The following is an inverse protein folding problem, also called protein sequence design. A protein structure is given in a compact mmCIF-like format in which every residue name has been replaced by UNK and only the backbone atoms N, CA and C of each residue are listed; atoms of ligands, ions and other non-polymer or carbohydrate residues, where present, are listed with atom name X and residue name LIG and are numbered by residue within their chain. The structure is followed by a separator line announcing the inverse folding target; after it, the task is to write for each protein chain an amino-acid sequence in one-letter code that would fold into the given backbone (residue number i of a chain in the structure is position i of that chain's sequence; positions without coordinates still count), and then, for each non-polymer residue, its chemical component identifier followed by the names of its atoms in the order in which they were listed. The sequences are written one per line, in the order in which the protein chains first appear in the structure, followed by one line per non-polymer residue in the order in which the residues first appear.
data_IF_488407041924
#
_entry.id   IF_488407041924
#
_cell.length_a   1.000
_cell.length_b   1.000
_cell.length_c   1.000
_cell.angle_alpha   90.00
_cell.angle_beta   90.00
_cell.angle_gamma   90.00
#
_symmetry.space_group_name_H-M   'P 1'
#
loop_
_entity.id
_entity.type
_entity.pdbx_description
1 polymer ?
#
# COMPACT_ATOMS: atom_id res chain seq x y z
N UNK A 1 21.59 4.04 50.19
CA UNK A 1 20.94 5.71 50.48
C UNK A 1 20.82 6.39 49.37
N UNK A 2 19.73 6.73 48.77
CA UNK A 2 18.47 6.46 47.93
C UNK A 2 18.77 6.83 46.68
N UNK A 3 18.01 6.10 45.78
CA UNK A 3 17.33 5.82 44.45
C UNK A 3 17.01 7.43 43.80
N UNK A 4 17.04 8.01 42.78
CA UNK A 4 15.82 8.45 41.61
C UNK A 4 16.42 8.36 40.16
N UNK A 5 15.38 7.41 39.87
CA UNK A 5 14.86 6.82 38.62
C UNK A 5 13.71 7.46 38.17
N UNK A 6 13.30 8.26 37.87
CA UNK A 6 12.33 9.25 37.14
C UNK A 6 11.34 8.17 36.42
N UNK A 7 10.42 7.82 36.49
CA UNK A 7 9.58 7.48 35.27
C UNK A 7 9.17 7.93 34.33
N UNK A 8 8.41 7.89 33.31
CA UNK A 8 7.77 8.24 31.91
C UNK A 8 5.89 8.56 32.63
N UNK A 9 5.41 9.42 32.79
CA UNK A 9 4.24 9.31 33.11
C UNK A 9 3.23 9.04 32.36
N UNK A 10 2.36 7.97 32.66
CA UNK A 10 1.01 7.62 32.17
C UNK A 10 -0.31 8.54 32.27
N UNK A 11 -0.57 9.01 30.76
CA UNK A 11 -2.16 9.44 31.29
C UNK A 11 -3.28 7.97 31.62
N UNK A 12 -3.66 7.94 32.42
CA UNK A 12 -4.63 7.31 32.60
C UNK A 12 -5.54 8.09 33.18
N UNK A 13 -6.83 8.08 33.37
CA UNK A 13 -8.29 7.28 32.45
C UNK A 13 -9.13 8.96 32.02
N UNK A 14 -9.78 8.97 31.19
CA UNK A 14 -11.33 9.26 30.77
C UNK A 14 -12.17 7.95 29.65
N UNK A 15 -12.96 7.01 30.31
CA UNK A 15 -13.23 6.30 29.71
C UNK A 15 -14.59 6.61 29.07
N UNK A 16 -15.56 5.59 28.37
CA UNK A 16 -16.37 5.93 28.15
C UNK A 16 -17.04 6.82 27.09
N UNK A 17 -16.92 6.34 25.34
CA UNK A 17 -17.60 5.74 24.63
C UNK A 17 -19.00 7.17 24.62
N UNK A 18 -19.84 6.94 23.33
CA UNK A 18 -19.74 7.69 22.09
C UNK A 18 -20.79 8.76 22.34
N UNK A 19 -20.60 10.09 22.00
CA UNK A 19 -21.48 10.74 21.48
C UNK A 19 -21.92 10.72 20.37
N UNK A 20 -22.94 10.39 19.99
CA UNK A 20 -23.90 10.38 18.95
C UNK A 20 -24.19 11.43 18.93
N UNK A 21 -24.46 12.59 17.77
CA UNK A 21 -25.12 13.86 17.65
C UNK A 21 -26.90 13.58 17.74
N UNK A 22 -27.23 14.41 18.41
CA UNK A 22 -28.30 14.29 18.79
C UNK A 22 -29.39 15.05 17.36
N UNK A 23 -30.58 14.94 17.10
CA UNK A 23 -31.75 14.52 16.25
C UNK A 23 -31.75 16.02 15.65
N UNK A 24 -32.33 16.37 14.32
CA UNK A 24 -33.13 17.56 13.76
C UNK A 24 -34.36 17.66 14.67
N UNK A 25 -34.21 19.21 15.12
CA UNK A 25 -35.56 19.62 15.55
C UNK A 25 -36.30 19.59 14.71
N UNK A 26 -37.60 19.45 15.26
CA UNK A 26 -39.10 19.64 14.22
C UNK A 26 -39.10 21.46 14.90
N UNK A 27 -39.55 21.96 13.71
CA UNK A 27 -40.38 23.33 13.50
C UNK A 27 -41.34 23.35 14.41
N UNK A 28 -41.18 23.51 15.71
CA UNK A 28 -42.39 23.96 16.48
C UNK A 28 -43.09 25.48 16.07
N UNK A 29 -44.42 25.69 15.82
CA UNK A 29 -44.80 27.01 15.20
C UNK A 29 -44.85 27.86 15.77
N UNK A 30 -45.20 29.28 15.64
CA UNK A 30 -46.52 29.92 16.07
C UNK A 30 -46.52 30.40 17.87
N UNK A 31 -46.18 31.57 18.23
CA UNK A 31 -47.18 32.61 17.92
C UNK A 31 -46.91 34.08 18.59
N UNK A 32 -46.64 35.52 17.79
CA UNK A 32 -46.64 36.51 19.00
C UNK A 32 -47.47 36.88 19.82
N UNK A 33 -46.94 37.82 20.19
CA UNK A 33 -47.98 38.58 21.38
C UNK A 33 -49.23 39.19 21.19
N UNK A 34 -49.94 38.71 22.20
CA UNK A 34 -51.08 39.66 23.00
C UNK A 34 -52.60 40.03 21.74
N UNK A 35 -53.34 39.63 22.52
CA UNK A 35 -54.99 40.79 22.76
C UNK A 35 -56.16 40.23 21.86
N UNK A 36 -56.82 39.82 21.88
CA UNK A 36 -58.64 39.89 21.62
C UNK A 36 -58.70 40.85 20.70
N UNK A 37 -60.44 41.28 19.91
CA UNK A 37 -60.96 39.67 19.48
C UNK A 37 -61.55 39.85 18.30
N UNK A 38 -61.83 38.47 17.85
CA UNK A 38 -61.77 38.43 16.08
C UNK A 38 -63.48 38.03 15.79
N UNK A 39 -64.23 38.21 17.05
CA UNK A 39 -65.65 38.10 17.23
C UNK A 39 -67.01 39.02 15.79
N UNK A 40 -66.20 40.20 15.56
CA UNK A 40 -66.97 41.40 14.67
C UNK A 40 -66.57 41.17 13.21
N UNK A 41 -65.48 40.57 13.20
CA UNK A 41 -65.77 40.19 11.41
C UNK A 41 -65.96 38.61 10.68
N UNK A 42 -66.16 37.96 11.49
CA UNK A 42 -67.13 36.87 11.04
C UNK A 42 -68.73 37.06 10.75
N UNK A 43 -68.87 38.43 11.62
CA UNK A 43 -70.65 38.79 11.54
C UNK A 43 -70.25 39.68 9.74
N UNK A 44 -69.29 40.50 9.97
CA UNK A 44 -69.15 41.40 8.04
C UNK A 44 -69.27 40.56 6.99
N UNK A 45 -67.97 38.94 7.21
CA UNK A 45 -68.04 38.25 6.29
C UNK A 45 -69.46 37.89 5.87
N UNK A 46 -69.76 37.28 6.91
CA UNK A 46 -71.21 36.68 6.70
C UNK A 46 -72.76 37.35 5.65
N UNK A 47 -72.36 38.61 6.08
CA UNK A 47 -73.49 39.42 5.35
C UNK A 47 -73.13 39.36 3.81
N UNK A 48 -71.69 39.80 3.33
CA UNK A 48 -70.95 39.41 2.39
C UNK A 48 -71.05 38.43 1.25
N UNK A 49 -71.14 37.53 2.04
CA UNK A 49 -71.59 36.27 1.38
C UNK A 49 -72.88 35.93 0.77
N UNK A 50 -73.87 36.55 1.46
CA UNK A 50 -74.98 36.31 1.30
C UNK A 50 -75.79 37.38 -0.01
N UNK A 51 -74.77 38.03 -0.58
CA UNK A 51 -74.60 38.89 -1.41
C UNK A 51 -74.12 38.56 -2.88
N UNK A 52 -73.44 37.44 -2.93
CA UNK A 52 -73.13 36.21 -3.95
C UNK A 52 -73.32 35.61 -4.85
N UNK A 53 -74.74 35.02 -4.34
CA UNK A 53 -75.57 33.78 -4.78
C UNK A 53 -76.46 34.72 -5.77
N UNK A 54 -76.45 34.80 -6.97
CA UNK A 54 -77.17 34.79 -8.25
C UNK A 54 -77.01 33.80 -8.54
N UNK A 55 -78.80 32.56 -8.16
CA UNK A 55 -78.91 31.69 -9.13
C UNK A 55 -79.00 32.03 -10.21
N UNK A 56 -78.27 30.99 -11.49
CA UNK A 56 -78.25 30.73 -12.52
C UNK A 56 -77.06 30.44 -13.01
N UNK A 57 -75.67 30.03 -12.79
CA UNK A 57 -74.32 29.86 -13.42
C UNK A 57 -73.58 28.32 -12.34
N UNK A 58 -74.00 27.24 -13.56
CA UNK A 58 -73.69 26.00 -13.28
C UNK A 58 -72.07 26.49 -12.55
N UNK A 59 -71.50 25.39 -11.71
CA UNK A 59 -70.27 25.27 -11.08
C UNK A 59 -69.52 25.10 -12.38
N UNK A 60 -68.18 25.65 -12.56
CA UNK A 60 -66.95 25.50 -13.37
C UNK A 60 -66.20 24.79 -12.43
N UNK A 61 -65.61 23.86 -12.74
CA UNK A 61 -64.67 22.41 -12.19
C UNK A 61 -63.34 23.37 -12.27
N UNK A 62 -62.72 23.07 -11.31
CA UNK A 62 -61.41 23.40 -10.60
C UNK A 62 -60.18 23.08 -11.54
N UNK A 63 -60.19 22.06 -12.67
CA UNK A 63 -59.54 22.01 -13.74
C UNK A 63 -60.12 22.73 -14.89
N UNK A 64 -61.20 22.96 -15.16
CA UNK A 64 -61.36 23.76 -16.44
C UNK A 64 -60.67 25.07 -16.21
N UNK A 65 -60.82 25.48 -14.83
CA UNK A 65 -59.87 26.74 -14.59
C UNK A 65 -58.35 27.03 -15.08
N UNK A 66 -57.84 25.64 -14.64
CA UNK A 66 -56.65 25.92 -14.91
C UNK A 66 -55.64 25.52 -16.65
N UNK A 67 -56.52 25.24 -17.40
CA UNK A 67 -56.64 24.98 -18.49
C UNK A 67 -56.74 26.61 -19.30
N UNK A 68 -57.24 27.46 -19.09
CA UNK A 68 -57.84 29.04 -19.26
C UNK A 68 -56.55 30.15 -18.87
N UNK A 69 -55.13 29.68 -17.80
CA UNK A 69 -54.28 30.19 -17.82
C UNK A 69 -54.52 31.27 -16.14
N UNK A 70 -55.22 31.17 -15.74
CA UNK A 70 -55.85 32.31 -14.62
C UNK A 70 -54.89 31.71 -13.23
N UNK A 71 -54.24 30.95 -13.31
CA UNK A 71 -53.40 30.84 -12.27
C UNK A 71 -51.91 30.64 -12.69
N UNK A 72 -51.07 32.07 -12.06
CA UNK A 72 -49.63 32.30 -12.16
C UNK A 72 -49.07 30.69 -11.91
N UNK A 73 -47.85 30.62 -12.88
CA UNK A 73 -47.02 29.63 -12.69
C UNK A 73 -46.23 29.47 -11.13
N UNK A 74 -46.14 28.37 -10.82
CA UNK A 74 -45.33 28.41 -9.56
C UNK A 74 -43.86 28.71 -9.54
N UNK A 75 -43.62 29.84 -8.71
CA UNK A 75 -42.17 30.57 -8.49
C UNK A 75 -41.41 29.66 -8.82
N UNK A 76 -41.09 28.58 -8.71
CA UNK A 76 -40.00 27.28 -8.83
C UNK A 76 -40.46 26.04 -9.02
N UNK A 77 -40.43 25.90 -10.14
CA UNK A 77 -40.94 24.55 -11.03
C UNK A 77 -40.22 23.20 -10.24
N UNK A 78 -38.82 23.26 -9.80
CA UNK A 78 -38.55 21.93 -9.20
C UNK A 78 -38.91 21.71 -7.91
N UNK A 79 -39.47 22.82 -7.04
CA UNK A 79 -39.97 22.62 -5.37
C UNK A 79 -41.37 22.37 -5.87
N UNK A 80 -41.93 22.67 -6.32
CA UNK A 80 -43.49 22.15 -7.03
C UNK A 80 -43.39 20.80 -7.52
N UNK A 81 -42.81 20.21 -8.11
CA UNK A 81 -42.21 18.25 -8.66
C UNK A 81 -42.29 18.14 -7.69
N UNK A 82 -41.64 18.63 -7.18
CA UNK A 82 -40.83 17.73 -5.85
C UNK A 82 -41.64 17.41 -4.65
N UNK A 83 -42.86 18.33 -4.36
CA UNK A 83 -43.98 18.00 -3.20
C UNK A 83 -44.56 17.34 -4.22
N UNK A 84 -45.33 17.43 -5.47
CA UNK A 84 -46.01 16.07 -6.39
C UNK A 84 -45.30 14.85 -5.93
N UNK A 85 -43.94 14.95 -6.21
CA UNK A 85 -43.54 13.53 -5.92
C UNK A 85 -44.34 12.96 -4.69
N UNK A 86 -43.75 14.05 -3.55
CA UNK A 86 -43.77 13.50 -2.11
C UNK A 86 -45.50 13.18 -1.71
N UNK A 87 -46.47 13.73 -2.43
CA UNK A 87 -47.69 13.42 -2.11
C UNK A 87 -48.35 12.22 -3.03
N UNK A 88 -47.24 11.96 -4.16
CA UNK A 88 -47.87 10.85 -5.03
C UNK A 88 -46.46 9.26 -4.17
N UNK A 89 -45.65 9.70 -3.51
CA UNK A 89 -45.71 8.98 -2.42
C UNK A 89 -46.14 8.90 -1.50
N UNK A 90 -46.95 9.16 -0.78
CA UNK A 90 -47.98 9.45 0.56
C UNK A 90 -48.94 8.48 0.10
N UNK A 91 -49.34 8.61 -1.01
CA UNK A 91 -50.29 7.76 -1.80
C UNK A 91 -50.33 6.27 -2.12
N UNK A 92 -49.07 5.89 -2.21
CA UNK A 92 -48.47 4.36 -2.69
C UNK A 92 -49.15 3.86 -1.32
N UNK A 93 -48.94 2.64 -1.58
CA UNK A 93 -49.56 1.67 -0.82
C UNK A 93 -47.72 1.15 -0.07
N UNK A 94 -47.90 1.05 1.41
CA UNK A 94 -46.88 0.66 2.28
C UNK A 94 -45.58 -0.45 2.42
N UNK A 95 -46.52 -1.65 1.36
CA UNK A 95 -45.33 -2.32 0.87
C UNK A 95 -44.93 -2.06 -0.25
N UNK A 96 -45.41 -1.36 -1.00
CA UNK A 96 -44.67 -0.93 -2.61
C UNK A 96 -43.71 0.28 -1.96
N UNK A 97 -43.64 0.89 -0.75
CA UNK A 97 -42.85 2.15 -0.54
C UNK A 97 -41.38 1.24 0.19
N UNK A 98 -42.53 0.11 0.96
CA UNK A 98 -41.16 -0.67 1.18
C UNK A 98 -40.29 -1.31 0.33
N UNK A 99 -40.58 -1.74 -0.85
CA UNK A 99 -40.05 -2.30 -1.82
C UNK A 99 -38.94 -1.66 -2.00
N UNK A 100 -39.35 0.12 -2.69
CA UNK A 100 -38.39 0.99 -3.18
C UNK A 100 -37.64 1.06 -2.26
N UNK A 101 -37.53 1.22 -1.00
CA UNK A 101 -36.68 1.69 -0.22
C UNK A 101 -35.55 0.53 -0.24
N UNK A 102 -36.08 -0.89 0.04
CA UNK A 102 -35.21 -1.89 0.18
C UNK A 102 -34.48 -1.90 -0.99
N UNK A 103 -34.69 -1.58 -2.10
CA UNK A 103 -34.11 -1.68 -4.17
C UNK A 103 -33.02 -0.44 -3.83
N UNK A 104 -33.55 0.60 -3.32
CA UNK A 104 -32.95 1.69 -2.96
C UNK A 104 -31.25 1.48 -1.97
N UNK A 105 -31.82 0.84 -0.93
CA UNK A 105 -30.57 0.41 0.04
C UNK A 105 -29.87 -0.42 -0.54
N UNK A 106 -29.83 -1.40 -1.21
CA UNK A 106 -29.26 -2.50 -2.25
C UNK A 106 -28.68 -1.72 -3.21
N UNK A 107 -29.07 -0.83 -4.02
CA UNK A 107 -28.43 -0.13 -4.84
C UNK A 107 -27.30 0.56 -3.99
N UNK A 108 -27.81 1.71 -3.03
CA UNK A 108 -26.52 2.47 -2.43
C UNK A 108 -25.46 1.36 -2.13
N UNK A 109 -25.80 0.35 -1.42
CA UNK A 109 -24.65 -0.64 -0.84
C UNK A 109 -23.98 -0.77 -2.03
N UNK A 110 -24.08 -1.22 -3.37
CA UNK A 110 -24.05 -1.65 -4.19
C UNK A 110 -22.81 -0.47 -4.77
N UNK A 111 -23.51 0.46 -4.86
CA UNK A 111 -22.55 1.86 -5.41
C UNK A 111 -21.81 1.87 -4.22
N UNK A 112 -21.79 2.34 -3.15
CA UNK A 112 -21.00 2.34 -2.13
C UNK A 112 -19.93 1.03 -2.40
N UNK A 113 -19.99 -0.07 -2.40
CA UNK A 113 -18.81 -1.09 -2.29
C UNK A 113 -18.18 -1.21 -3.84
N UNK A 114 -18.66 -0.83 -4.65
CA UNK A 114 -18.24 -0.47 -6.40
C UNK A 114 -16.99 0.94 -6.20
N UNK A 115 -17.72 1.99 -5.30
CA UNK A 115 -16.63 2.96 -5.36
C UNK A 115 -15.77 2.80 -4.44
N UNK A 116 -16.12 2.15 -3.38
CA UNK A 116 -15.00 1.82 -2.45
C UNK A 116 -14.02 0.95 -2.88
N UNK A 117 -14.27 -0.07 -3.66
CA UNK A 117 -13.52 -0.84 -4.62
C UNK A 117 -12.94 -0.35 -5.68
N UNK A 118 -13.59 0.81 -6.34
CA UNK A 118 -12.77 1.60 -7.11
C UNK A 118 -11.53 2.32 -6.53
N UNK A 119 -12.10 3.04 -5.44
CA UNK A 119 -10.95 3.23 -4.53
C UNK A 119 -9.58 3.08 -4.20
N UNK A 120 -9.91 2.33 -3.37
CA UNK A 120 -9.20 0.85 -3.01
C UNK A 120 -8.28 0.10 -3.93
N UNK A 121 -8.72 0.19 -5.25
CA UNK A 121 -8.45 -0.51 -6.76
C UNK A 121 -7.34 0.74 -6.92
N UNK A 122 -7.46 2.16 -7.16
CA UNK A 122 -6.37 3.54 -6.65
C UNK A 122 -5.52 3.59 -6.04
N UNK A 123 -6.03 2.84 -4.94
CA UNK A 123 -5.01 3.51 -3.51
C UNK A 123 -4.16 1.99 -3.63
N UNK A 124 -4.54 0.96 -4.13
CA UNK A 124 -3.90 -0.09 -3.93
C UNK A 124 -2.94 -0.41 -5.04
N UNK A 125 -3.09 -0.03 -6.27
CA UNK A 125 -2.48 0.56 -7.80
C UNK A 125 -0.77 1.05 -7.08
N UNK A 126 -0.43 1.66 -6.38
CA UNK A 126 0.93 2.18 -6.36
C UNK A 126 1.36 1.16 -5.22
N UNK A 127 0.57 0.35 -4.16
CA UNK A 127 1.65 -0.27 -3.21
C UNK A 127 1.35 -1.82 -3.50
N UNK A 128 3.16 -1.80 -3.64
CA UNK A 128 3.38 -3.09 -3.99
C UNK A 128 3.30 -3.43 -5.76
N UNK A 129 3.45 -2.27 -6.28
CA UNK A 129 4.02 -2.64 -7.28
C UNK A 129 5.54 -2.88 -7.89
N UNK A 130 6.15 -3.64 -8.57
CA UNK A 130 7.47 -3.62 -8.49
C UNK A 130 7.36 -2.19 -9.56
N UNK A 131 9.15 -1.56 -9.46
CA UNK A 131 9.28 -0.62 -10.53
C UNK A 131 10.75 -0.51 -11.01
N UNK A 132 10.96 -0.16 -11.96
CA UNK A 132 12.63 -0.42 -12.61
C UNK A 132 12.53 1.13 -12.23
N UNK A 133 13.47 1.98 -11.40
CA UNK A 133 13.98 3.11 -11.02
C UNK A 133 15.65 2.90 -12.06
N UNK A 134 15.63 3.90 -12.14
CA UNK A 134 16.49 4.59 -12.82
C UNK A 134 17.74 6.27 -12.30
N UNK A 135 18.54 6.36 -12.63
CA UNK A 135 18.76 8.05 -12.42
C UNK A 135 19.37 7.94 -13.71
N UNK A 136 18.86 8.91 -13.86
CA UNK A 136 19.29 9.27 -15.69
C UNK A 136 20.32 10.14 -15.91
N UNK A 137 20.60 11.09 -15.35
CA UNK A 137 21.56 12.09 -15.12
C UNK A 137 21.77 12.99 -14.22
N UNK A 138 22.50 13.98 -13.93
CA UNK A 138 22.38 15.46 -13.33
C UNK A 138 23.14 16.11 -13.99
N UNK A 139 22.15 17.34 -13.68
CA UNK A 139 22.13 18.49 -14.45
C UNK A 139 22.28 19.29 -13.86
N UNK A 140 23.31 20.61 -14.56
CA UNK A 140 23.80 21.81 -13.81
C UNK A 140 24.71 21.87 -12.98
N UNK A 141 25.43 20.49 -12.87
CA UNK A 141 26.32 20.49 -11.40
C UNK A 141 27.40 21.59 -11.27
N UNK A 142 27.45 22.76 -10.56
CA UNK A 142 28.66 23.87 -10.46
C UNK A 142 29.30 23.00 -8.94
N UNK A 143 30.79 22.47 -10.13
CA UNK A 143 31.74 22.04 -9.08
C UNK A 143 32.61 23.25 -8.64
N UNK A 144 32.36 23.68 -7.78
CA UNK A 144 32.89 24.84 -6.54
C UNK A 144 34.73 24.30 -6.78
N UNK A 145 35.77 25.14 -6.37
CA UNK A 145 37.10 25.24 -6.85
C UNK A 145 37.37 23.88 -5.65
N UNK A 146 36.92 23.96 -4.53
CA UNK A 146 37.11 22.30 -3.61
C UNK A 146 37.00 21.16 -4.20
N UNK A 147 36.63 20.81 -5.23
CA UNK A 147 35.97 19.83 -6.11
C UNK A 147 36.49 19.55 -7.20
N UNK A 148 37.88 20.06 -7.41
CA UNK A 148 38.64 19.38 -8.82
C UNK A 148 39.55 18.56 -8.60
N UNK A 149 39.91 18.03 -7.72
CA UNK A 149 40.48 16.61 -7.17
C UNK A 149 39.34 15.27 -7.52
N UNK A 150 37.77 15.53 -7.81
CA UNK A 150 37.00 14.45 -7.97
C UNK A 150 37.75 13.64 -9.38
N UNK A 151 37.38 12.79 -9.73
CA UNK A 151 37.81 11.96 -10.82
C UNK A 151 36.56 10.65 -11.11
N UNK A 152 35.64 11.06 -10.45
CA UNK A 152 34.22 9.95 -11.11
C UNK A 152 33.30 10.11 -9.80
N UNK A 153 32.14 10.30 -10.23
CA UNK A 153 30.96 10.40 -9.37
C UNK A 153 29.90 8.94 -9.47
N UNK A 154 29.15 8.94 -8.64
CA UNK A 154 28.27 7.87 -8.03
C UNK A 154 27.11 8.23 -7.54
N UNK A 155 25.73 7.55 -7.96
CA UNK A 155 24.91 7.96 -6.64
C UNK A 155 24.55 6.59 -5.90
N UNK A 156 24.40 7.09 -4.80
CA UNK A 156 23.70 6.26 -3.25
C UNK A 156 22.13 6.37 -3.75
N UNK A 157 21.83 5.93 -3.65
CA UNK A 157 19.82 5.85 -4.16
C UNK A 157 19.12 5.37 -3.35
N UNK A 158 18.40 5.28 -1.98
CA UNK A 158 17.84 4.95 -0.89
C UNK A 158 16.06 5.33 -1.01
N UNK A 159 15.34 4.63 -0.67
CA UNK A 159 13.93 4.80 -0.97
C UNK A 159 13.47 4.22 0.57
N UNK A 160 12.78 5.65 0.91
CA UNK A 160 11.74 5.74 2.40
C UNK A 160 10.94 6.13 2.34
N UNK A 161 9.81 5.15 3.03
CA UNK A 161 9.14 4.99 3.41
C UNK A 161 8.17 5.84 3.83
N UNK A 162 6.90 7.39 3.92
CA UNK A 162 6.33 8.15 4.60
C UNK A 162 5.16 7.03 5.53
N UNK A 163 5.33 8.10 6.30
CA UNK A 163 5.91 9.47 7.26
C UNK A 163 7.23 9.38 7.66
N UNK A 164 7.19 8.15 8.49
CA UNK A 164 8.69 7.63 9.14
C UNK A 164 8.94 6.14 9.44
N UNK A 165 8.75 5.59 7.81
CA UNK A 165 9.56 4.49 8.14
C UNK A 165 10.59 4.05 7.67
N UNK A 166 11.15 2.93 7.70
CA UNK A 166 12.94 2.84 7.41
C UNK A 166 13.23 3.07 6.41
N UNK A 167 14.57 2.86 6.05
CA UNK A 167 14.85 2.47 4.58
C UNK A 167 14.27 1.34 3.85
N UNK A 168 13.62 0.99 3.18
CA UNK A 168 13.53 0.50 2.51
C UNK A 168 14.43 -0.61 1.23
N UNK A 169 14.84 0.24 0.14
CA UNK A 169 15.99 -0.25 -0.37
C UNK A 169 16.88 0.81 -0.40
N UNK A 170 18.34 0.32 -0.76
CA UNK A 170 19.74 1.11 -0.97
C UNK A 170 20.10 0.23 -2.38
N UNK A 171 20.42 1.11 -3.04
CA UNK A 171 21.48 0.78 -4.03
C UNK A 171 22.49 2.06 -4.59
N UNK A 172 23.82 1.77 -5.11
CA UNK A 172 24.81 2.39 -5.54
C UNK A 172 24.96 2.09 -6.98
N UNK A 173 24.55 3.39 -8.13
CA UNK A 173 25.19 3.36 -9.44
C UNK A 173 26.54 3.16 -9.53
N UNK A 174 26.78 2.56 -10.75
CA UNK A 174 28.09 2.69 -11.43
C UNK A 174 28.57 3.69 -11.44
N UNK A 175 29.89 4.03 -11.37
CA UNK A 175 30.92 5.35 -11.63
C UNK A 175 30.78 5.98 -12.50
N UNK A 176 30.75 6.97 -13.08
CA UNK A 176 30.54 8.15 -13.77
C UNK A 176 31.83 8.72 -14.09
N UNK A 177 32.89 8.52 -15.05
CA UNK A 177 34.34 9.82 -14.91
C UNK A 177 33.64 10.90 -15.69
N UNK A 178 32.56 11.22 -16.41
CA UNK A 178 32.13 12.72 -16.76
C UNK A 178 31.63 12.87 -15.55
N UNK A 179 32.13 14.16 -15.02
CA UNK A 179 31.75 14.68 -14.10
C UNK A 179 30.79 15.82 -13.86
N UNK A 180 30.85 16.55 -14.60
CA UNK A 180 30.10 17.91 -15.04
C UNK A 180 28.60 17.51 -15.77
N UNK A 181 28.82 16.36 -16.18
CA UNK A 181 27.61 15.49 -17.10
C UNK A 181 27.31 14.38 -16.76
N UNK A 182 27.42 13.86 -15.43
CA UNK A 182 27.29 12.30 -15.18
C UNK A 182 25.78 11.61 -15.59
N UNK A 183 25.90 10.78 -16.30
CA UNK A 183 24.56 9.85 -16.88
C UNK A 183 24.63 8.42 -16.58
N UNK A 184 23.83 8.15 -16.43
CA UNK A 184 23.78 6.14 -15.83
C UNK A 184 22.67 5.62 -16.46
N UNK A 185 23.37 4.18 -16.93
CA UNK A 185 22.21 3.19 -17.94
C UNK A 185 21.85 2.71 -16.51
N UNK A 186 22.03 2.66 -15.28
CA UNK A 186 21.82 1.32 -14.34
C UNK A 186 20.22 1.59 -13.94
N UNK A 187 19.76 0.40 -14.28
CA UNK A 187 18.23 -0.31 -14.16
C UNK A 187 18.38 -0.80 -12.44
N UNK A 188 17.21 -0.17 -11.49
CA UNK A 188 16.90 -0.85 -10.43
C UNK A 188 15.83 -1.77 -9.96
N UNK A 189 15.59 -2.36 -9.57
CA UNK A 189 13.93 -3.42 -9.00
C UNK A 189 13.78 -3.19 -8.04
N UNK A 190 12.83 -2.04 -7.91
CA UNK A 190 12.28 -2.04 -5.92
C UNK A 190 10.74 -2.05 -6.15
N UNK A 191 10.27 -2.48 -5.48
CA UNK A 191 9.12 -3.35 -5.17
C UNK A 191 8.74 -1.94 -4.08
N UNK A 192 7.89 -1.01 -4.74
CA UNK A 192 7.14 -0.11 -3.72
C UNK A 192 6.76 -0.57 -2.70
N UNK A 193 6.74 -0.57 -1.75
CA UNK A 193 5.95 -0.38 -0.37
C UNK A 193 4.70 0.41 -0.11
N UNK A 194 4.61 1.10 -0.21
CA UNK A 194 3.74 2.29 -0.15
C UNK A 194 3.31 3.38 -1.07
N UNK A 195 2.47 3.71 -1.31
CA UNK A 195 1.72 4.72 -2.37
C UNK A 195 2.73 6.00 -2.27
N UNK A 196 3.09 6.35 -1.29
CA UNK A 196 4.38 7.41 -0.71
C UNK A 196 4.99 7.25 -0.25
N UNK A 197 6.31 7.70 -0.78
CA UNK A 197 7.65 7.36 -0.55
C UNK A 197 8.77 8.84 -0.94
N UNK A 198 9.77 8.76 -0.50
CA UNK A 198 10.71 9.43 -0.50
C UNK A 198 11.95 8.93 -1.53
N UNK A 199 12.17 9.16 -2.61
CA UNK A 199 13.89 8.49 -3.19
C UNK A 199 14.50 9.50 -3.00
N UNK A 200 15.75 9.29 -1.91
CA UNK A 200 16.56 10.00 -1.59
C UNK A 200 17.82 9.39 -2.67
N UNK A 201 18.26 10.37 -3.48
CA UNK A 201 19.60 10.34 -4.35
C UNK A 201 20.64 11.12 -3.62
N UNK A 202 21.79 10.58 -2.55
CA UNK A 202 22.95 11.26 -2.30
C UNK A 202 24.33 11.04 -3.49
N UNK A 203 24.23 12.00 -3.99
CA UNK A 203 25.56 12.11 -4.86
C UNK A 203 27.14 11.97 -4.58
N UNK A 204 28.07 11.19 -4.80
CA UNK A 204 29.18 10.68 -4.26
C UNK A 204 30.26 11.30 -4.84
N UNK A 205 31.11 11.90 -5.14
CA UNK A 205 32.05 12.15 -5.33
C UNK A 205 33.67 10.95 -4.99
N UNK A 206 34.53 10.42 -6.01
CA UNK A 206 35.44 9.74 -5.32
C UNK A 206 36.59 10.67 -5.77
N UNK A 207 37.72 11.11 -5.49
CA UNK A 207 39.09 11.76 -4.97
C UNK A 207 39.86 10.80 -6.06
N UNK A 208 40.85 11.08 -6.88
CA UNK A 208 41.97 10.94 -7.13
C UNK A 208 42.84 9.91 -6.50
N UNK A 209 42.31 10.25 -4.95
CA UNK A 209 42.66 9.42 -3.99
C UNK A 209 41.99 8.48 -3.31
N UNK A 210 41.19 8.13 -4.04
CA UNK A 210 39.73 6.98 -3.84
C UNK A 210 38.89 7.49 -2.90
N UNK A 211 39.20 8.73 -1.45
CA UNK A 211 38.43 9.22 -0.66
C UNK A 211 37.25 9.35 -1.61
N UNK A 212 35.74 9.14 -0.87
CA UNK A 212 34.38 9.73 -1.16
C UNK A 212 34.42 10.63 -0.34
N UNK A 213 33.73 11.80 -1.29
CA UNK A 213 33.51 13.45 -0.64
C UNK A 213 31.89 13.53 -0.92
N UNK A 214 31.37 14.00 -0.49
CA UNK A 214 29.58 14.68 0.00
C UNK A 214 29.68 15.50 -1.06
N UNK A 215 28.77 15.45 -2.68
CA UNK A 215 28.46 16.55 -3.71
C UNK A 215 26.95 17.25 -3.07
N UNK A 216 25.69 16.26 -2.23
CA UNK A 216 24.62 17.11 -2.44
C UNK A 216 23.49 15.58 -1.84
N UNK A 217 22.35 16.08 -1.41
CA UNK A 217 21.43 14.77 -1.54
C UNK A 217 19.88 15.65 -1.92
N UNK A 218 19.59 15.12 -2.94
CA UNK A 218 18.35 15.29 -3.87
C UNK A 218 17.11 14.12 -2.91
N UNK A 219 16.01 15.16 -2.61
CA UNK A 219 14.91 13.96 -2.43
C UNK A 219 13.82 14.60 -3.31
N UNK A 220 13.61 13.14 -4.03
CA UNK A 220 12.11 13.46 -4.75
C UNK A 220 11.32 12.44 -4.06
N UNK A 221 9.71 13.32 -3.66
CA UNK A 221 8.95 13.33 -2.88
C UNK A 221 7.74 12.34 -3.78
N UNK A 222 7.70 11.21 -4.15
CA UNK A 222 6.26 10.64 -4.82
C UNK A 222 5.23 10.59 -3.75
N UNK A 223 4.65 10.96 -4.68
CA UNK A 223 3.03 11.23 -4.09
C UNK A 223 1.85 9.93 -4.89
N UNK A 224 0.83 10.10 -4.26
CA UNK A 224 -0.37 9.06 -5.05
C UNK A 224 -0.35 9.49 -6.38
N UNK A 225 -0.06 8.62 -7.19
CA UNK A 225 -0.58 8.86 -8.91
C UNK A 225 0.71 9.03 -9.31
N UNK A 226 2.33 8.48 -8.89
CA UNK A 226 3.56 8.64 -9.41
C UNK A 226 3.35 7.50 -10.45
N UNK A 227 2.51 6.65 -10.44
CA UNK A 227 2.57 5.54 -11.79
C UNK A 227 2.30 6.18 -13.13
N UNK A 228 2.00 7.53 -13.00
CA UNK A 228 1.18 7.99 -14.25
C UNK A 228 2.62 9.27 -14.71
N UNK A 229 3.33 9.66 -13.31
CA UNK A 229 4.41 10.09 -14.04
C UNK A 229 5.97 9.41 -13.96
N UNK A 230 6.27 8.86 -15.25
CA UNK A 230 7.61 8.30 -15.47
C UNK A 230 8.98 9.26 -14.56
N UNK A 231 8.76 10.41 -15.06
CA UNK A 231 10.14 11.54 -14.54
C UNK A 231 9.87 12.15 -13.43
N UNK A 232 10.61 11.79 -12.67
CA UNK A 232 11.20 12.70 -11.66
C UNK A 232 12.20 13.71 -11.29
N UNK A 233 12.39 15.37 -10.86
CA UNK A 233 13.48 15.72 -11.08
C UNK A 233 13.30 16.33 -9.78
N UNK A 234 14.85 16.15 -8.82
CA UNK A 234 15.32 17.06 -7.29
C UNK A 234 16.43 17.95 -7.40
N UNK A 235 16.92 18.84 -6.77
CA UNK A 235 17.81 19.83 -6.66
C UNK A 235 18.45 19.07 -5.70
N UNK A 236 19.64 18.98 -5.74
CA UNK A 236 21.12 18.49 -4.86
C UNK A 236 21.13 19.92 -3.37
N UNK A 237 20.83 19.36 -2.61
CA UNK A 237 20.75 19.87 -1.13
C UNK A 237 21.85 19.51 -0.12
N UNK A 238 21.09 19.90 1.02
CA UNK A 238 21.74 19.57 2.42
C UNK A 238 21.72 18.08 2.77
N UNK A 239 22.90 17.58 3.64
CA UNK A 239 22.48 16.63 4.11
C UNK A 239 21.83 16.44 4.88
N UNK A 240 20.57 15.71 4.60
CA UNK A 240 19.23 15.33 5.60
C UNK A 240 19.12 13.97 6.26
N UNK A 241 19.76 12.75 5.19
CA UNK A 241 19.40 11.35 5.90
C UNK A 241 21.05 11.18 5.27
N UNK A 242 21.44 10.24 6.74
CA UNK A 242 22.60 9.51 6.88
C UNK A 242 22.73 8.67 6.17
N UNK A 243 24.10 8.72 5.61
CA UNK A 243 24.43 7.45 4.84
C UNK A 243 25.40 6.58 5.60
N UNK A 244 25.18 4.82 5.13
CA UNK A 244 26.06 4.17 5.92
C UNK A 244 27.89 4.01 5.52
N UNK A 245 28.37 4.84 4.24
CA UNK A 245 29.41 4.70 3.93
C UNK A 245 29.91 6.00 4.51
N UNK A 246 31.37 6.30 4.52
CA UNK A 246 32.53 6.93 4.93
C UNK A 246 32.87 8.32 4.63
N UNK A 247 31.75 9.34 4.25
CA UNK A 247 31.64 10.18 3.21
C UNK A 247 32.22 11.25 4.27
N UNK A 248 33.25 11.90 3.28
CA UNK A 248 33.85 13.33 4.19
C UNK A 248 33.21 14.52 3.30
N UNK A 249 32.83 15.92 4.84
CA UNK A 249 32.56 16.84 3.59
C UNK A 249 31.37 17.53 3.68
N UNK A 250 30.45 16.52 3.92
CA UNK A 250 28.93 17.03 4.75
C UNK A 250 28.62 18.05 4.77
N UNK A 251 28.79 19.22 5.02
CA UNK A 251 28.99 20.55 5.48
C UNK A 251 28.82 20.93 4.24
N UNK A 252 29.45 20.86 3.31
CA UNK A 252 29.38 21.31 1.49
C UNK A 252 28.97 20.60 0.84
N UNK A 253 27.77 21.38 -0.05
CA UNK A 253 27.46 20.81 -1.44
C UNK A 253 27.21 21.27 -2.76
N UNK A 254 27.05 20.81 -3.76
CA UNK A 254 26.99 21.75 -4.65
C UNK A 254 25.45 21.79 -5.48
N UNK A 255 25.64 22.81 -6.58
CA UNK A 255 24.29 22.81 -6.92
C UNK A 255 24.22 21.83 -7.95
N UNK A 256 22.88 21.61 -8.07
CA UNK A 256 22.55 20.67 -9.48
C UNK A 256 21.16 19.88 -9.33
N UNK A 257 20.38 19.78 -10.19
CA UNK A 257 19.90 18.77 -10.54
C UNK A 257 19.40 17.57 -11.01
N UNK A 258 18.84 16.45 -10.15
CA UNK A 258 18.63 14.66 -10.38
C UNK A 258 18.06 14.70 -10.81
N UNK A 259 17.62 13.84 -12.06
CA UNK A 259 16.77 13.35 -12.61
C UNK A 259 16.43 11.95 -12.44
N UNK A 260 15.26 11.33 -12.17
CA UNK A 260 14.74 10.40 -12.00
C UNK A 260 13.70 9.64 -13.10
N UNK A 261 14.12 8.39 -13.62
CA UNK A 261 12.75 7.71 -14.16
C UNK A 261 12.50 6.85 -13.44
N UNK A 262 11.62 6.39 -13.76
CA UNK A 262 10.26 5.46 -12.49
C UNK A 262 9.10 4.87 -13.76
N UNK A 263 9.24 3.40 -13.68
CA UNK A 263 9.12 2.79 -15.03
C UNK A 263 7.85 1.74 -14.45
N UNK A 264 6.76 1.54 -14.12
CA UNK A 264 5.90 0.67 -13.33
C UNK A 264 6.03 -0.24 -14.34
N UNK A 265 6.73 -1.81 -13.85
CA UNK A 265 6.45 -3.07 -14.29
C UNK A 265 5.10 -3.48 -13.91
N UNK A 266 4.58 -3.69 -15.55
CA UNK A 266 3.33 -4.28 -16.01
C UNK A 266 2.81 -5.30 -14.89
N UNK A 267 2.70 -5.17 -13.87
CA UNK A 267 1.84 -6.20 -12.61
C UNK A 267 0.19 -6.23 -12.76
N UNK A 268 -0.63 -7.23 -12.83
CA UNK A 268 -1.86 -6.70 -12.92
C UNK A 268 -2.70 -6.95 -11.66
N UNK A 269 -1.26 -7.59 -10.78
CA UNK A 269 -2.15 -7.56 -9.01
C UNK A 269 -0.71 -6.76 -8.58
N UNK A 270 -0.79 -6.40 -7.19
CA UNK A 270 -0.25 -5.66 -6.46
C UNK A 270 0.75 -7.03 -5.67
N UNK A 271 2.20 -6.92 -5.75
CA UNK A 271 3.43 -7.69 -5.86
C UNK A 271 3.01 -7.71 -4.47
N UNK A 272 3.15 -8.62 -4.13
CA UNK A 272 4.09 -9.44 -2.42
C UNK A 272 5.39 -9.20 -1.90
N UNK A 273 5.74 -8.13 -0.84
CA UNK A 273 7.28 -8.25 -0.92
C UNK A 273 7.58 -8.44 0.41
N UNK A 274 8.67 -8.49 0.80
CA UNK A 274 9.13 -9.24 2.23
C UNK A 274 10.67 -9.65 2.35
N UNK A 275 10.95 -9.30 3.60
CA UNK A 275 12.48 -9.83 4.37
C UNK A 275 12.48 -11.24 4.33
N UNK A 276 13.76 -11.95 3.70
CA UNK A 276 13.56 -13.55 3.63
C UNK A 276 15.19 -13.57 4.72
N UNK A 277 15.62 -14.44 5.38
CA UNK A 277 16.72 -14.42 5.62
C UNK A 277 17.32 -16.25 5.21
N UNK A 278 18.23 -15.79 4.59
CA UNK A 278 18.92 -17.06 3.38
C UNK A 278 20.28 -17.32 4.44
N UNK A 279 20.78 -18.91 4.29
CA UNK A 279 21.71 -18.98 4.91
C UNK A 279 22.86 -18.55 3.59
N UNK A 280 24.20 -18.25 3.44
CA UNK A 280 25.00 -18.40 2.34
C UNK A 280 25.12 -19.78 1.82
N UNK A 281 25.32 -19.99 1.03
CA UNK A 281 25.64 -21.06 0.13
C UNK A 281 26.76 -22.02 0.61
N UNK A 282 26.56 -22.85 1.70
CA UNK A 282 27.93 -23.42 1.90
C UNK A 282 28.36 -24.24 0.49
N UNK A 283 29.78 -23.73 0.56
CA UNK A 283 30.57 -24.20 -0.18
C UNK A 283 30.91 -25.51 -0.04
N UNK A 284 30.05 -26.47 -0.09
CA UNK A 284 30.55 -27.76 0.07
C UNK A 284 31.66 -28.18 -1.04
N UNK A 285 32.97 -28.48 -1.05
CA UNK A 285 33.90 -29.14 -1.33
C UNK A 285 33.32 -29.67 -1.71
N UNK A 286 34.02 -30.52 -3.76
CA UNK A 286 33.42 -31.75 -3.90
C UNK A 286 33.78 -32.67 -3.15
N UNK A 287 33.51 -33.05 -2.58
CA UNK A 287 33.88 -34.49 -1.69
C UNK A 287 32.98 -35.31 -2.74
N UNK A 288 34.28 -36.44 -3.30
CA UNK A 288 33.91 -37.17 -4.37
C UNK A 288 32.45 -38.19 -3.95
N UNK A 289 31.76 -38.39 -5.12
CA UNK A 289 30.86 -39.40 -5.58
C UNK A 289 31.29 -40.31 -4.50
N UNK A 290 30.18 -41.21 -3.33
CA UNK A 290 30.36 -42.60 -2.81
C UNK A 290 29.06 -43.13 -3.16
N UNK A 291 29.07 -43.68 -4.51
CA UNK A 291 28.07 -44.98 -4.90
C UNK A 291 28.23 -45.90 -3.81
N UNK A 292 26.98 -46.24 -3.15
CA UNK A 292 26.78 -47.05 -1.91
C UNK A 292 25.43 -47.68 -2.85
N UNK A 293 25.30 -47.87 -3.91
CA UNK A 293 24.36 -49.58 -4.36
C UNK A 293 25.13 -50.70 -4.57
N UNK A 294 26.10 -51.58 -3.69
CA UNK A 294 26.12 -52.51 -4.33
C UNK A 294 25.80 -53.40 -3.02
N UNK A 295 24.75 -54.51 -3.66
CA UNK A 295 24.71 -55.72 -2.27
C UNK A 295 25.60 -56.68 -2.04
N UNK A 296 25.71 -57.02 -1.00
CA UNK A 296 25.65 -58.65 -0.69
C UNK A 296 25.26 -58.85 0.63
N UNK A 297 24.70 -60.21 0.61
CA UNK A 297 24.01 -60.92 1.50
C UNK A 297 25.12 -62.22 1.86
N UNK A 298 25.11 -62.53 3.03
CA UNK A 298 24.97 -63.68 3.80
C UNK A 298 25.01 -63.26 5.29
N UNK A 299 25.23 -64.43 6.65
CA UNK A 299 24.00 -65.07 6.91
C UNK A 299 24.19 -65.59 7.84
N UNK A 300 23.42 -65.73 8.62
CA UNK A 300 23.16 -65.81 10.29
C UNK A 300 23.95 -65.23 11.54
N UNK A 301 22.92 -65.58 12.26
CA UNK A 301 23.67 -64.96 13.87
C UNK A 301 22.58 -63.87 14.64
N UNK A 302 21.58 -64.46 14.80
CA UNK A 302 20.23 -64.40 16.15
C UNK A 302 21.30 -64.35 17.44
N UNK A 303 21.07 -62.85 18.03
CA UNK A 303 20.61 -62.87 19.31
C UNK A 303 21.51 -61.18 19.22
N UNK A 304 20.74 -60.06 20.13
CA UNK A 304 20.90 -59.12 20.90
C UNK A 304 21.20 -57.73 20.45
N UNK A 305 20.03 -56.62 20.60
CA UNK A 305 19.47 -55.80 20.01
C UNK A 305 21.22 -54.69 19.97
N UNK A 306 20.87 -53.15 18.99
CA UNK A 306 19.90 -52.58 18.73
C UNK A 306 19.93 -52.34 17.70
N UNK A 307 18.84 -51.45 16.85
CA UNK A 307 18.55 -50.92 15.44
C UNK A 307 19.80 -50.18 15.17
N UNK A 308 19.73 -49.93 13.40
CA UNK A 308 20.89 -48.93 13.02
C UNK A 308 20.43 -47.74 13.53
N UNK A 309 21.43 -47.04 13.84
CA UNK A 309 21.38 -45.31 14.42
C UNK A 309 20.51 -44.26 13.17
N UNK A 310 19.49 -44.45 13.21
CA UNK A 310 19.14 -43.45 12.71
C UNK A 310 19.88 -41.98 12.96
N UNK A 311 19.99 -41.16 12.23
CA UNK A 311 20.59 -40.14 12.53
C UNK A 311 19.22 -39.21 12.65
N UNK A 312 19.70 -39.42 14.26
CA UNK A 312 18.72 -38.53 15.06
C UNK A 312 18.37 -37.12 15.14
N UNK A 313 19.09 -36.39 14.13
CA UNK A 313 18.86 -35.13 13.45
C UNK A 313 18.37 -34.82 12.05
N UNK A 314 17.10 -34.22 12.06
CA UNK A 314 16.84 -34.02 11.00
C UNK A 314 17.62 -32.52 10.24
N UNK A 315 18.13 -32.65 9.19
CA UNK A 315 18.73 -31.80 8.75
C UNK A 315 18.20 -30.18 8.28
N UNK A 316 17.29 -29.54 9.93
CA UNK A 316 17.12 -28.89 10.11
C UNK A 316 17.54 -28.21 11.28
N UNK A 317 18.61 -28.34 11.51
CA UNK A 317 19.12 -26.96 12.54
C UNK A 317 18.78 -25.34 11.71
N UNK A 318 18.04 -25.00 12.48
CA UNK A 318 17.99 -23.20 11.65
C UNK A 318 19.23 -22.88 11.71
N UNK A 319 19.58 -22.62 11.00
CA UNK A 319 21.56 -21.61 11.30
C UNK A 319 21.10 -20.28 12.26
N UNK A 320 21.87 -20.47 13.11
CA UNK A 320 22.37 -19.24 13.83
C UNK A 320 22.37 -17.99 13.58
N UNK A 321 21.31 -16.93 13.44
CA UNK A 321 20.88 -15.56 13.01
C UNK A 321 22.33 -15.04 12.98
N UNK A 322 23.23 -15.01 13.42
CA UNK A 322 25.22 -14.82 13.46
C UNK A 322 25.80 -15.37 11.88
N UNK A 323 24.96 -16.15 10.91
CA UNK A 323 25.26 -16.56 9.57
C UNK A 323 24.24 -16.60 8.63
N UNK A 324 23.24 -15.42 8.72
CA UNK A 324 22.10 -15.46 8.40
C UNK A 324 22.12 -14.39 7.23
N UNK A 325 22.16 -14.28 5.98
CA UNK A 325 22.14 -12.88 5.72
C UNK A 325 20.68 -12.60 4.95
N UNK A 326 19.96 -11.36 5.59
CA UNK A 326 19.04 -10.41 4.94
C UNK A 326 18.51 -10.78 3.46
N UNK A 327 17.89 -11.11 2.79
CA UNK A 327 17.81 -11.06 1.80
C UNK A 327 15.99 -10.01 1.41
N UNK A 328 16.07 -9.72 0.01
CA UNK A 328 14.38 -9.28 -0.46
C UNK A 328 13.56 -9.90 -0.79
N UNK A 329 12.39 -10.66 -0.83
CA UNK A 329 11.86 -11.67 -1.39
C UNK A 329 10.41 -10.70 -2.25
N UNK A 330 10.31 -10.63 -3.64
CA UNK A 330 9.23 -10.03 -4.41
C UNK A 330 8.69 -11.20 -5.07
N UNK A 331 7.22 -11.01 -4.73
CA UNK A 331 6.18 -11.98 -5.52
C UNK A 331 5.01 -11.04 -6.26
N UNK A 332 5.67 -11.15 -7.95
CA UNK A 332 4.67 -10.87 -9.40
C UNK A 332 4.08 -11.64 -9.55
N UNK A 333 3.00 -11.50 -10.53
CA UNK A 333 2.15 -12.54 -11.00
C UNK A 333 2.62 -13.66 -11.40
N UNK A 334 3.60 -13.54 -11.94
CA UNK A 334 4.79 -14.77 -12.56
C UNK A 334 5.73 -15.51 -12.12
N UNK A 335 6.54 -14.14 -11.42
CA UNK A 335 7.42 -14.50 -10.98
C UNK A 335 8.11 -14.01 -9.87
N UNK A 336 8.55 -14.84 -8.81
CA UNK A 336 9.29 -15.09 -7.67
C UNK A 336 10.68 -14.59 -7.47
N UNK A 337 11.04 -12.95 -7.77
CA UNK A 337 12.41 -12.50 -7.67
C UNK A 337 13.03 -12.25 -5.88
N UNK A 338 14.28 -12.59 -5.84
CA UNK A 338 14.89 -12.82 -4.24
C UNK A 338 16.19 -11.40 -4.86
N UNK A 339 16.54 -10.48 -4.12
CA UNK A 339 17.22 -9.42 -4.41
C UNK A 339 17.94 -9.55 -3.23
N UNK A 340 19.04 -8.91 -3.21
CA UNK A 340 20.34 -8.84 -1.99
C UNK A 340 19.76 -7.50 -1.65
N UNK A 341 20.04 -7.35 -0.01
CA UNK A 341 19.45 -6.28 1.12
C UNK A 341 20.52 -4.93 0.82
N UNK A 342 21.68 -5.17 0.36
CA UNK A 342 22.25 -4.60 0.32
C UNK A 342 22.52 -3.77 -0.85
N UNK A 343 23.15 -4.83 -1.71
CA UNK A 343 23.21 -4.16 -3.04
C UNK A 343 21.86 -3.58 -4.35
N UNK A 344 21.02 -4.21 -3.73
CA UNK A 344 19.42 -4.37 -4.45
C UNK A 344 19.45 -5.41 -5.75
N UNK A 345 21.02 -5.70 -6.22
CA UNK A 345 20.96 -6.84 -7.14
C UNK A 345 20.11 -7.96 -7.08
N UNK A 346 19.71 -8.48 -8.25
CA UNK A 346 18.70 -9.33 -8.62
C UNK A 346 19.57 -11.23 -8.34
N UNK A 347 19.54 -11.39 -7.14
CA UNK A 347 20.38 -13.19 -7.00
C UNK A 347 19.47 -14.34 -7.37
N UNK A 348 18.23 -14.04 -7.65
CA UNK A 348 17.07 -15.23 -8.11
C UNK A 348 15.83 -14.85 -8.87
N UNK A 349 15.77 -15.16 -9.69
CA UNK A 349 14.21 -15.26 -10.60
C UNK A 349 13.91 -16.75 -10.51
N UNK A 350 12.77 -16.87 -10.25
CA UNK A 350 11.54 -18.03 -9.98
C UNK A 350 10.56 -18.32 -10.97
N UNK A 351 10.53 -18.12 -11.94
CA UNK A 351 9.16 -18.42 -13.00
C UNK A 351 8.00 -19.43 -11.63
N UNK A 352 7.06 -19.01 -11.30
CA UNK A 352 5.89 -19.28 -10.93
C UNK A 352 5.09 -20.92 -11.38
N UNK A 353 5.18 -20.83 -12.74
CA UNK A 353 4.68 -21.81 -13.23
C UNK A 353 4.99 -23.25 -12.83
N UNK A 354 6.46 -23.04 -13.21
CA UNK A 354 7.76 -23.91 -12.82
C UNK A 354 8.18 -23.95 -11.52
N UNK A 355 7.53 -23.43 -10.17
CA UNK A 355 8.25 -23.43 -9.17
C UNK A 355 7.25 -24.61 -8.24
N UNK A 356 7.53 -25.30 -7.45
CA UNK A 356 7.12 -26.35 -6.39
C UNK A 356 7.32 -25.48 -5.03
N UNK A 357 6.00 -25.73 -4.57
CA UNK A 357 5.89 -25.52 -2.87
C UNK A 357 6.12 -26.62 -2.51
N UNK A 358 7.33 -26.81 -1.45
CA UNK A 358 7.30 -27.82 -0.21
C UNK A 358 6.57 -27.36 0.99
N UNK A 359 5.61 -27.88 1.51
CA UNK A 359 5.02 -27.21 2.66
C UNK A 359 5.65 -27.90 4.14
N UNK A 360 5.59 -26.77 4.41
CA UNK A 360 7.24 -27.47 5.80
C UNK A 360 5.57 -27.33 6.70
N UNK A 361 6.11 -28.22 7.71
CA UNK A 361 5.61 -28.83 9.03
C UNK A 361 6.23 -27.92 9.66
N UNK A 362 5.71 -26.66 10.57
CA UNK A 362 5.74 -25.55 11.50
C UNK A 362 5.17 -26.42 12.69
N UNK A 363 5.71 -27.98 13.35
CA UNK A 363 5.20 -27.95 14.64
C UNK A 363 5.62 -26.36 15.52
N UNK A 364 4.67 -26.00 16.24
CA UNK A 364 4.94 -24.77 16.90
C UNK A 364 5.79 -25.57 18.43
N UNK A 365 7.19 -25.50 18.28
CA UNK A 365 8.17 -25.55 19.49
C UNK A 365 8.58 -24.04 20.43
N UNK A 366 8.29 -23.91 21.33
CA UNK A 366 8.79 -22.95 22.02
C UNK A 366 9.88 -22.20 21.93
N UNK A 367 10.50 -22.12 20.70
CA UNK A 367 11.59 -21.43 20.19
C UNK A 367 11.70 -20.17 19.86
N UNK A 368 11.44 -19.26 20.88
CA UNK A 368 11.56 -17.43 20.42
C UNK A 368 12.69 -17.35 19.32
N UNK A 369 13.49 -17.91 18.90
CA UNK A 369 14.41 -17.38 18.64
C UNK A 369 14.77 -18.35 16.86
N UNK A 370 13.29 -19.71 16.72
CA UNK A 370 13.54 -20.19 15.74
C UNK A 370 12.91 -19.07 14.48
N UNK A 371 13.78 -19.32 13.09
CA UNK A 371 13.43 -19.32 12.24
C UNK A 371 12.44 -20.15 11.14
N UNK A 372 11.03 -19.44 10.74
CA UNK A 372 10.34 -20.61 10.01
C UNK A 372 10.49 -20.49 7.97
N UNK A 373 11.17 -22.11 8.15
CA UNK A 373 11.54 -21.92 6.50
C UNK A 373 10.10 -21.89 5.33
N UNK A 374 10.69 -21.75 4.30
CA UNK A 374 10.33 -21.72 3.08
C UNK A 374 10.79 -22.31 2.19
N UNK A 375 10.45 -23.47 2.01
CA UNK A 375 11.19 -24.48 0.67
C UNK A 375 10.52 -24.01 -0.89
N UNK A 376 10.92 -23.82 -1.65
CA UNK A 376 11.11 -23.49 -2.85
C UNK A 376 11.67 -24.56 -3.79
N UNK A 377 11.20 -25.35 -4.76
CA UNK A 377 12.22 -26.18 -5.72
C UNK A 377 11.81 -26.02 -7.23
N UNK A 378 12.40 -25.45 -7.55
CA UNK A 378 12.27 -25.09 -9.21
C UNK A 378 14.08 -25.38 -9.64
N UNK A 379 13.68 -26.18 -11.40
CA UNK A 379 14.67 -26.24 -12.15
C UNK A 379 15.87 -27.01 -11.09
N UNK A 380 15.52 -28.19 -10.55
CA UNK A 380 15.95 -29.01 -9.91
C UNK A 380 16.85 -28.87 -8.67
N UNK A 381 16.51 -27.37 -8.38
CA UNK A 381 17.22 -26.59 -7.09
C UNK A 381 16.16 -26.47 -5.47
N UNK A 382 16.97 -26.37 -4.84
CA UNK A 382 15.96 -26.66 -3.70
C UNK A 382 16.44 -25.30 -2.94
N UNK A 383 15.42 -24.23 -3.04
CA UNK A 383 15.79 -22.81 -2.29
C UNK A 383 15.04 -22.69 -1.06
N UNK A 384 16.16 -22.93 0.02
CA UNK A 384 15.17 -22.66 1.41
C UNK A 384 15.43 -21.16 2.14
N UNK A 385 14.39 -20.47 2.19
CA UNK A 385 14.83 -19.24 2.52
C UNK A 385 13.94 -19.38 4.03
N UNK A 386 14.45 -18.37 4.72
CA UNK A 386 13.51 -18.36 6.59
C UNK A 386 12.95 -17.16 6.29
N UNK A 387 11.40 -17.44 7.13
CA UNK A 387 10.67 -15.57 8.29
C UNK A 387 11.39 -15.81 9.17
N UNK A 388 10.69 -14.31 10.04
CA UNK A 388 10.45 -14.57 11.47
C UNK A 388 9.40 -15.09 11.57
N UNK A 389 8.10 -15.26 11.55
CA UNK A 389 7.28 -15.82 12.17
C UNK A 389 6.19 -16.94 11.27
N UNK A 390 5.93 -17.71 11.78
CA UNK A 390 4.66 -18.34 10.96
C UNK A 390 3.65 -18.18 10.53
N UNK A 391 2.88 -17.03 10.76
CA UNK A 391 2.08 -16.41 10.39
C UNK A 391 2.56 -15.86 9.14
N UNK A 392 3.77 -15.39 8.30
CA UNK A 392 4.47 -14.68 7.27
C UNK A 392 4.95 -15.71 6.44
N UNK A 393 5.52 -17.00 6.66
CA UNK A 393 5.98 -18.61 6.41
C UNK A 393 4.12 -18.97 5.61
N UNK A 394 3.24 -19.13 6.04
CA UNK A 394 1.79 -19.75 6.31
C UNK A 394 1.43 -18.35 4.97
N UNK A 395 1.33 -17.16 5.18
CA UNK A 395 1.35 -16.36 4.17
C UNK A 395 1.94 -16.35 3.04
N UNK A 396 2.81 -16.58 2.82
CA UNK A 396 3.80 -16.41 1.77
C UNK A 396 3.64 -17.48 1.37
N UNK A 397 3.33 -19.34 1.52
CA UNK A 397 2.93 -20.54 0.97
C UNK A 397 1.49 -20.33 0.24
N UNK A 398 0.76 -19.85 0.75
CA UNK A 398 0.03 -19.34 0.51
C UNK A 398 -0.45 -18.37 -0.95
N UNK A 399 0.22 -17.09 -0.90
CA UNK A 399 0.52 -16.33 -1.52
C UNK A 399 1.02 -16.99 -3.01
N UNK A 400 1.91 -17.52 -3.18
CA UNK A 400 2.89 -18.42 -3.91
C UNK A 400 2.01 -18.93 -4.93
N UNK A 401 1.23 -20.16 -3.65
CA UNK A 401 0.02 -21.40 -4.00
C UNK A 401 -1.14 -20.53 -5.03
N UNK A 402 -1.65 -19.48 -4.69
CA UNK A 402 -2.87 -18.71 -5.17
C UNK A 402 -2.32 -18.16 -6.50
N UNK A 403 -1.16 -17.07 -6.62
CA UNK A 403 -0.36 -16.90 -7.77
C UNK A 403 -0.15 -18.26 -9.00
N UNK A 404 0.31 -19.33 -8.36
CA UNK A 404 0.49 -19.83 -9.14
C UNK A 404 -0.62 -20.53 -9.62
N UNK A 405 -1.56 -21.34 -9.08
CA UNK A 405 -2.89 -21.83 -9.72
C UNK A 405 -3.59 -21.21 -10.55
N UNK A 406 -3.48 -19.58 -10.39
CA UNK A 406 -4.08 -18.87 -11.49
C UNK A 406 -3.39 -18.62 -12.72
N UNK A 407 -1.87 -19.08 -12.63
CA UNK A 407 -1.58 -19.27 -13.88
C UNK A 407 -1.38 -20.60 -14.66
N UNK A 408 -2.09 -21.84 -13.87
CA UNK A 408 -1.88 -23.26 -14.53
C UNK A 408 -3.24 -23.22 -14.94
N UNK A 409 -4.00 -22.65 -14.64
CA UNK A 409 -5.77 -22.41 -15.36
C UNK A 409 -5.28 -21.68 -16.68
N UNK A 410 -5.94 -22.31 -17.98
CA UNK A 410 -5.93 -21.66 -18.92
C UNK A 410 -6.70 -20.41 -19.52
#
# INVERSE_FOLDING_TARGET
MPSSVRPPRRASEDAAEPMTPPPLAKPKALSPERREPEQEQEQEQQQQQELLDMPGTPPMDAQSRRVWGEAPPPANPRAAEARRLLELEARQPAERRAARQRAAAVTQRLVRCFLARRCVARRLSAVGRPVELQVTQVTGLEMLCDYRNIVSVFCNVRVLKKPFGPFMFHFSTDKSTNVNLPAWSDKFFVPMLSSKCDVVTTLIGVTNTGRQRFLGQAIAPLETGWEHKKTASAALGKWKFPVEESIVGLHRFVQGTVHLEITPISSRMPCKSGQFLMAPPISTRPRRSFSFWSRQVSSNGLLASPAPITPRTPASASPSRKTVVTRWGVLTDTTFHLFDNTTAKLLISLDLAKLQIIKSSAQPKSDPSRLFPLKLYAKGTMYVLYVSSYALQQSWEYKINLHRRELLIP
#
